data_IF_566903227035
#
_entry.id   IF_566903227035
#
_cell.length_a   1.000
_cell.length_b   1.000
_cell.length_c   1.000
_cell.angle_alpha   90.00
_cell.angle_beta   90.00
_cell.angle_gamma   90.00
#
_symmetry.space_group_name_H-M   'P 1'
#
loop_
_entity.id
_entity.type
_entity.pdbx_description
1 polymer ?
#
# COMPACT_ATOMS: atom_id res chain seq x y z
N UNK A 1 -10.04 9.62 11.95
CA UNK A 1 -10.15 8.25 11.84
C UNK A 1 -10.85 7.91 10.70
N UNK A 2 -12.21 7.93 10.64
CA UNK A 2 -12.97 7.16 9.39
C UNK A 2 -12.60 7.58 8.63
N UNK A 3 -12.14 8.94 7.67
CA UNK A 3 -11.68 9.80 6.71
C UNK A 3 -10.25 9.00 6.75
N UNK A 4 -9.42 9.06 7.30
CA UNK A 4 -8.43 8.10 7.36
C UNK A 4 -8.51 6.60 7.17
N UNK A 5 -9.25 6.12 7.30
CA UNK A 5 -9.49 4.70 6.89
C UNK A 5 -9.83 4.19 5.76
N UNK A 6 -10.41 5.02 5.55
CA UNK A 6 -11.55 4.91 3.85
C UNK A 6 -10.13 5.49 2.77
N UNK A 7 -9.54 6.90 3.62
CA UNK A 7 -8.19 7.39 2.65
C UNK A 7 -7.22 6.19 2.33
N UNK A 8 -6.82 4.95 3.76
CA UNK A 8 -6.04 4.15 3.70
C UNK A 8 -6.65 2.96 2.91
N UNK A 9 -7.62 2.34 2.67
CA UNK A 9 -8.34 1.44 1.95
C UNK A 9 -8.45 1.62 0.76
N UNK A 10 -8.47 3.49 -0.36
CA UNK A 10 -8.47 3.60 -1.29
C UNK A 10 -6.84 3.88 -1.89
N UNK A 11 -5.86 3.51 -1.37
CA UNK A 11 -4.25 3.53 -0.79
C UNK A 11 -3.97 2.02 -1.49
N UNK A 12 -4.69 1.37 -0.62
CA UNK A 12 -4.39 0.22 -0.67
C UNK A 12 -4.70 -0.84 -1.88
N UNK A 13 -6.37 -0.48 -1.78
CA UNK A 13 -6.46 -1.03 -3.22
C UNK A 13 -6.62 -0.80 -4.56
N UNK A 14 -5.53 0.56 -4.50
CA UNK A 14 -5.12 1.23 -5.45
C UNK A 14 -3.90 0.31 -5.57
N UNK A 15 -2.26 0.51 -4.52
CA UNK A 15 -1.52 -0.32 -4.89
C UNK A 15 -1.94 -1.75 -5.33
N UNK A 16 -2.83 -2.52 -5.15
CA UNK A 16 -3.00 -3.50 -5.48
C UNK A 16 -3.37 -4.05 -6.75
N UNK A 17 -4.08 -2.51 -7.17
CA UNK A 17 -4.19 -3.15 -8.76
C UNK A 17 -3.35 -2.56 -9.67
N UNK A 18 -2.25 -1.85 -8.88
CA UNK A 18 -1.43 -0.69 -9.55
C UNK A 18 -0.03 -1.98 -9.63
N UNK A 19 0.14 -2.67 -8.73
CA UNK A 19 1.27 -3.42 -8.66
C UNK A 19 0.74 -5.11 -9.34
N UNK A 20 -0.15 -5.47 -9.69
CA UNK A 20 -0.81 -6.24 -10.87
C UNK A 20 -0.19 -5.94 -12.14
N UNK A 21 -0.64 -4.83 -11.81
CA UNK A 21 0.09 -4.02 -13.75
C UNK A 21 1.59 -4.15 -13.77
N UNK A 22 2.40 -3.53 -12.89
CA UNK A 22 3.62 -3.88 -12.93
C UNK A 22 4.21 -4.77 -13.13
N UNK A 23 3.62 -6.10 -12.24
CA UNK A 23 4.17 -7.41 -12.30
C UNK A 23 3.97 -8.17 -13.74
N UNK A 24 3.06 -7.62 -14.86
CA UNK A 24 2.94 -7.84 -16.38
C UNK A 24 3.87 -7.32 -17.00
N UNK A 25 4.68 -5.65 -16.57
CA UNK A 25 5.48 -5.59 -17.04
C UNK A 25 6.93 -5.78 -16.73
N UNK A 26 6.78 -6.06 -15.74
CA UNK A 26 8.69 -6.47 -15.05
C UNK A 26 9.05 -7.22 -16.09
N UNK A 27 10.61 -6.89 -16.40
CA UNK A 27 11.67 -7.67 -17.41
C UNK A 27 12.26 -9.01 -17.25
N UNK A 28 12.15 -9.54 -16.17
CA UNK A 28 12.30 -10.43 -16.04
C UNK A 28 11.48 -11.75 -14.23
N UNK A 29 11.33 -12.70 -14.44
CA UNK A 29 10.92 -13.43 -13.16
C UNK A 29 11.00 -13.29 -12.11
N UNK A 30 12.16 -12.81 -11.36
CA UNK A 30 13.07 -12.25 -10.22
C UNK A 30 12.12 -10.98 -9.70
N UNK A 31 12.16 -9.97 -10.83
CA UNK A 31 11.35 -8.89 -10.35
C UNK A 31 10.11 -9.01 -10.78
N UNK A 32 9.15 -9.42 -11.20
CA UNK A 32 7.84 -10.38 -11.34
C UNK A 32 7.38 -10.43 -9.81
N UNK A 33 8.08 -11.56 -9.57
CA UNK A 33 7.61 -12.02 -8.50
C UNK A 33 7.90 -11.18 -6.71
N UNK A 34 8.98 -10.66 -6.28
CA UNK A 34 9.07 -9.39 -6.07
C UNK A 34 7.58 -8.68 -5.81
N UNK A 35 7.46 -8.18 -6.69
CA UNK A 35 5.93 -7.11 -7.23
C UNK A 35 4.92 -8.17 -6.76
N UNK A 36 4.63 -9.58 -7.05
CA UNK A 36 3.71 -10.23 -6.56
C UNK A 36 3.66 -10.67 -5.54
N UNK A 37 4.83 -10.51 -4.27
CA UNK A 37 4.93 -10.60 -3.18
C UNK A 37 4.47 -8.93 -2.80
N UNK A 38 5.19 -8.16 -2.62
CA UNK A 38 4.62 -6.99 -2.57
C UNK A 38 3.01 -6.60 -2.46
N UNK A 39 2.44 -6.86 -3.60
CA UNK A 39 0.74 -6.90 -4.07
C UNK A 39 0.17 -7.70 -3.29
N UNK A 40 0.59 -9.10 -2.81
CA UNK A 40 0.20 -10.11 -1.47
C UNK A 40 0.21 -9.28 -0.09
N UNK A 41 1.28 -8.58 0.08
CA UNK A 41 1.22 -7.42 1.56
C UNK A 41 0.16 -6.69 1.42
N UNK A 42 -0.27 -5.72 0.53
CA UNK A 42 -1.25 -4.89 0.36
C UNK A 42 -2.47 -5.58 0.60
N UNK A 43 -2.89 -6.57 -0.03
CA UNK A 43 -3.92 -7.48 -0.11
C UNK A 43 -4.37 -7.77 1.00
N UNK A 44 -3.34 -8.21 2.52
CA UNK A 44 -3.48 -8.04 3.53
C UNK A 44 -3.78 -6.98 4.51
N UNK A 45 -3.39 -5.54 3.98
CA UNK A 45 -2.76 -4.47 4.48
C UNK A 45 -4.61 -4.56 4.22
N UNK A 46 -4.70 -4.37 3.01
CA UNK A 46 -6.65 -4.05 3.17
C UNK A 46 -7.47 -4.42 3.77
N UNK A 47 -7.17 -5.75 3.90
CA UNK A 47 -8.03 -6.43 4.35
C UNK A 47 -8.26 -6.36 5.67
N UNK A 48 -7.04 -6.37 6.43
CA UNK A 48 -7.57 -5.47 7.88
C UNK A 48 -7.65 -4.66 8.17
N UNK A 49 -7.11 -3.69 7.64
CA UNK A 49 -8.37 -2.06 7.50
C UNK A 49 -9.24 -2.08 7.26
N UNK A 50 -9.76 -2.89 6.37
CA UNK A 50 -11.55 -3.35 6.02
C UNK A 50 -12.13 -3.51 6.71
N UNK A 51 -11.56 -4.32 7.73
CA UNK A 51 -11.98 -5.06 9.15
C UNK A 51 -12.17 -4.70 10.20
N UNK A 52 -11.16 -3.33 10.26
CA UNK A 52 -11.46 -2.66 11.10
C UNK A 52 -12.31 -1.29 10.82
N UNK A 53 -12.58 -0.77 9.57
CA UNK A 53 -12.96 0.47 9.16
C UNK A 53 -14.89 -0.55 9.33
N UNK A 54 -15.24 -2.04 9.16
CA UNK A 54 -16.56 -2.32 9.48
C UNK A 54 -16.88 -2.42 11.03
N UNK A 55 -15.55 -2.75 11.68
CA UNK A 55 -15.74 -2.69 13.32
C UNK A 55 -16.53 -1.05 14.07
N UNK A 56 -15.99 -0.36 13.06
CA UNK A 56 -15.72 1.17 13.54
C UNK A 56 -17.10 1.71 13.16
N UNK A 57 -17.00 1.42 11.84
CA UNK A 57 -18.18 2.40 11.13
C UNK A 57 -19.73 1.83 10.63
N UNK A 58 -19.04 0.06 10.94
CA UNK A 58 -20.35 -0.65 10.87
C UNK A 58 -21.72 -1.15 9.31
N UNK A 59 -20.43 -0.99 8.40
CA UNK A 59 -20.83 -0.69 7.44
C UNK A 59 -19.77 -1.50 6.51
N UNK A 60 -19.39 -1.73 5.25
CA UNK A 60 -18.44 -2.40 4.07
C UNK A 60 -18.09 -1.43 3.39
N UNK A 61 -16.98 -1.41 3.31
CA UNK A 61 -16.18 -0.17 2.73
C UNK A 61 -16.87 -0.10 1.19
N UNK A 62 -16.62 1.21 0.56
CA UNK A 62 -16.37 0.90 -0.98
C UNK A 62 -15.11 1.54 -1.72
N UNK A 63 -14.43 0.87 -1.84
CA UNK A 63 -12.99 1.48 -2.22
C UNK A 63 -13.28 1.72 -3.49
N UNK A 64 -12.34 2.74 -3.45
CA UNK A 64 -11.95 3.78 -5.47
C UNK A 64 -11.19 3.73 -5.20
N UNK A 65 -9.97 3.80 -6.85
CA UNK A 65 -8.81 4.00 -7.58
C UNK A 65 -8.84 5.45 -7.39
N UNK A 66 -7.83 5.94 -6.29
CA UNK A 66 -7.66 7.34 -6.09
C UNK A 66 -6.05 7.82 -6.76
N UNK A 67 -5.38 6.63 -6.84
CA UNK A 67 -3.65 6.92 -7.25
C UNK A 67 -3.97 6.51 -8.46
N UNK A 68 -2.93 7.09 -9.45
CA UNK A 68 -2.50 6.58 -10.65
C UNK A 68 -1.52 5.52 -11.21
N UNK A 69 -1.65 4.51 -12.33
CA UNK A 69 -0.60 3.51 -12.21
C UNK A 69 -0.18 3.78 -13.49
N UNK A 70 0.99 4.47 -13.74
CA UNK A 70 1.36 4.40 -15.14
C UNK A 70 1.88 2.88 -15.81
N UNK A 71 1.51 3.00 -16.99
CA UNK A 71 1.78 2.50 -18.50
C UNK A 71 3.57 1.82 -18.47
N UNK A 72 4.11 2.42 -18.16
CA UNK A 72 5.80 2.12 -18.09
C UNK A 72 6.28 1.88 -17.04
N UNK A 73 7.02 0.28 -17.27
CA UNK A 73 7.45 -0.06 -16.18
C UNK A 73 8.37 0.66 -15.13
N UNK A 74 8.94 1.32 -15.71
CA UNK A 74 10.02 2.78 -14.92
C UNK A 74 9.03 3.60 -14.51
N UNK A 75 8.53 4.09 -14.68
CA UNK A 75 7.12 5.51 -13.99
C UNK A 75 6.47 4.07 -13.21
N UNK A 76 6.15 3.49 -13.44
CA UNK A 76 5.21 2.62 -12.64
C UNK A 76 5.83 2.46 -11.70
N UNK A 77 7.12 2.22 -11.51
CA UNK A 77 8.14 1.66 -9.90
C UNK A 77 8.45 3.17 -9.18
N UNK A 78 8.37 4.18 -9.59
CA UNK A 78 8.74 5.38 -9.66
C UNK A 78 7.99 6.30 -8.75
N UNK A 79 6.44 5.53 -9.53
CA UNK A 79 5.04 6.39 -8.78
C UNK A 79 5.05 5.49 -7.61
N UNK A 80 5.22 3.63 -7.18
CA UNK A 80 4.95 2.79 -6.26
C UNK A 80 6.12 3.17 -5.29
N UNK A 81 7.27 4.00 -5.76
CA UNK A 81 8.39 4.14 -4.81
C UNK A 81 8.00 5.23 -4.15
N UNK A 82 7.12 6.12 -4.12
CA UNK A 82 6.79 7.45 -4.10
C UNK A 82 5.58 7.64 -3.44
N UNK A 83 4.48 6.79 -3.18
CA UNK A 83 3.44 6.02 -3.08
C UNK A 83 3.47 5.17 -1.29
N UNK A 84 4.33 4.54 -1.64
CA UNK A 84 4.71 3.65 -0.62
C UNK A 84 5.41 4.82 0.60
N UNK A 85 6.67 5.49 -0.06
CA UNK A 85 7.02 6.99 1.12
C UNK A 85 6.13 7.96 1.91
N UNK A 86 5.19 8.10 0.97
CA UNK A 86 4.28 8.71 1.28
C UNK A 86 2.87 8.14 2.18
N UNK A 87 2.78 7.04 2.22
CA UNK A 87 1.96 5.68 2.76
C UNK A 87 2.65 5.30 4.32
N UNK A 88 3.82 5.44 4.39
CA UNK A 88 4.57 5.28 5.89
C UNK A 88 4.64 6.73 5.93
N UNK A 89 4.81 7.73 6.06
CA UNK A 89 4.44 8.85 7.01
C UNK A 89 2.73 8.59 7.24
N UNK A 90 1.74 8.48 6.17
CA UNK A 90 0.53 8.65 6.98
C UNK A 90 0.19 7.92 7.73
N UNK A 91 0.54 6.78 7.60
CA UNK A 91 0.08 5.47 8.73
C UNK A 91 0.88 5.94 9.91
N UNK A 92 2.67 6.20 10.34
CA UNK A 92 2.66 7.12 11.46
C UNK A 92 2.36 7.73 12.04
N UNK A 93 1.52 8.87 10.84
CA UNK A 93 0.48 9.90 11.68
C UNK A 93 -1.10 9.47 11.98
N UNK A 94 -1.44 8.15 11.51
CA UNK A 94 -2.78 7.72 12.42
C UNK A 94 -2.34 7.25 13.84
N UNK A 95 -0.74 6.67 13.59
CA UNK A 95 -0.80 6.29 15.03
C UNK A 95 -0.09 7.62 15.98
N UNK A 96 0.15 8.51 15.83
CA UNK A 96 0.60 9.22 16.58
C UNK A 96 -0.70 10.36 17.19
N UNK A 97 -2.16 10.00 16.16
CA UNK A 97 -3.55 10.73 16.14
C UNK A 97 -4.14 9.92 17.50
N UNK A 98 -4.02 8.52 17.37
CA UNK A 98 -4.79 7.17 17.60
C UNK A 98 -4.52 7.42 19.45
N UNK A 99 -5.52 6.99 20.03
CA UNK A 99 -5.32 6.51 21.55
C UNK A 99 -5.78 4.67 21.27
N UNK A 100 -6.34 4.46 20.26
CA UNK A 100 -6.72 3.12 20.56
C UNK A 100 -5.78 2.09 20.23
N UNK A 101 -4.93 0.95 21.39
CA UNK A 101 -3.62 0.30 21.07
C UNK A 101 -3.64 -0.69 19.92
N UNK A 102 -4.64 -0.83 19.76
CA UNK A 102 -4.87 -1.85 18.57
C UNK A 102 -4.20 -1.71 17.40
N UNK A 103 -4.90 0.52 16.83
CA UNK A 103 -4.87 0.51 15.58
C UNK A 103 -3.70 0.91 15.48
N UNK A 104 -2.96 1.73 16.69
CA UNK A 104 -1.44 2.20 17.12
C UNK A 104 -0.43 1.17 16.49
N UNK A 105 -0.92 -0.07 16.83
CA UNK A 105 -0.11 -1.45 16.27
C UNK A 105 -0.20 -2.08 15.16
N UNK A 106 -1.16 -1.60 14.95
CA UNK A 106 -1.37 -2.39 13.03
C UNK A 106 -1.06 -1.28 12.24
N UNK A 107 -1.11 -0.23 12.40
CA UNK A 107 -0.60 0.81 11.80
C UNK A 107 0.79 0.98 11.65
N UNK A 108 1.26 1.09 13.08
CA UNK A 108 3.08 0.54 12.80
C UNK A 108 3.81 0.08 12.33
N UNK A 109 2.90 -1.38 12.19
CA UNK A 109 3.53 -2.63 11.48
C UNK A 109 3.37 -2.31 10.03
N UNK A 110 2.03 -2.47 9.67
CA UNK A 110 2.05 -2.23 8.19
C UNK A 110 3.20 -0.60 7.51
N UNK A 111 2.92 0.79 8.34
CA UNK A 111 3.84 1.22 7.71
C UNK A 111 5.44 0.61 8.22
N UNK A 112 6.09 -0.26 8.71
CA UNK A 112 7.06 -0.80 8.46
C UNK A 112 7.32 -1.75 7.13
N UNK A 113 5.88 -2.26 6.58
CA UNK A 113 6.04 -2.96 5.88
C UNK A 113 6.01 -2.38 4.48
N UNK A 114 5.32 -0.86 4.45
CA UNK A 114 5.35 -0.16 3.23
C UNK A 114 6.84 0.52 3.61
N UNK A 115 7.67 0.72 4.38
CA UNK A 115 9.22 1.23 4.27
C UNK A 115 9.79 0.23 3.51
N UNK A 116 9.71 -1.24 3.82
CA UNK A 116 10.59 -2.42 2.81
C UNK A 116 10.25 -2.50 1.48
N UNK A 117 8.41 -2.32 1.42
CA UNK A 117 8.21 -2.07 -0.18
C UNK A 117 8.83 -0.85 -0.92
N UNK A 118 8.94 0.30 -0.15
CA UNK A 118 9.67 1.43 -1.17
C UNK A 118 10.99 1.31 -1.53
N UNK A 119 11.92 0.24 -0.38
CA UNK A 119 12.76 0.10 -0.72
C UNK A 119 13.27 -0.90 -1.62
N UNK A 120 12.25 -1.62 -1.68
CA UNK A 120 12.43 -3.12 -2.84
C UNK A 120 12.78 -1.98 -4.52
N UNK A 121 11.18 -1.24 -4.21
CA UNK A 121 10.70 -0.50 -5.40
C UNK A 121 12.14 0.15 -6.31
N UNK A 122 12.91 1.13 -4.76
CA UNK A 122 13.69 1.79 -4.87
C UNK A 122 15.09 0.86 -5.28
N UNK A 123 15.24 -0.63 -4.83
CA UNK A 123 16.36 -1.16 -5.50
C UNK A 123 15.97 -1.41 -7.09
N UNK A 124 14.35 -1.93 -7.43
CA UNK A 124 14.01 -2.16 -8.66
C UNK A 124 14.37 -1.15 -9.78
N UNK A 125 14.33 0.02 -9.35
CA UNK A 125 14.36 1.08 -9.94
C UNK A 125 15.78 1.67 -10.37
N UNK A 126 16.91 0.74 -9.95
CA UNK A 126 18.14 0.78 -9.55
C UNK A 126 18.88 -0.04 -10.81
N UNK A 127 17.91 -1.29 -11.26
CA UNK A 127 17.92 -1.57 -12.22
C UNK A 127 17.21 -1.53 -13.72
N UNK A 128 16.80 0.03 -13.97
CA UNK A 128 15.86 0.21 -15.65
C UNK A 128 16.85 0.77 -15.90
#
# INVERSE_FOLDING_TARGET
>A
MFLDLEKALNGEYSAIACYEQLAKLAPNEEQRNRILEIRNDEIRHYQIISQMYVTMAGKQPAPQLTEPCPTEYKAGLLAAFKDEQETVDFYLGITDQTNIPYVKETFRRIAADEQNHAVWFLYLLMQC
#
